data_IF_442706444323
#
_entry.id   IF_442706444323
#
_cell.length_a   1.000
_cell.length_b   1.000
_cell.length_c   1.000
_cell.angle_alpha   90.00
_cell.angle_beta   90.00
_cell.angle_gamma   90.00
#
_symmetry.space_group_name_H-M   'P 1'
#
loop_
_entity.id
_entity.type
_entity.pdbx_description
1 polymer ?
#
# COMPACT_ATOMS: atom_id res chain seq x y z
N UNK A 1 0.67 -19.55 -10.67
CA UNK A 1 1.85 -18.56 -10.83
C UNK A 1 1.42 -16.96 -11.44
N UNK A 2 0.06 -17.01 -12.55
CA UNK A 2 -0.17 -15.73 -12.73
C UNK A 2 -0.68 -14.94 -11.63
N UNK A 3 -1.34 -15.69 -11.01
CA UNK A 3 -2.00 -14.35 -9.46
C UNK A 3 -1.04 -13.97 -8.77
N UNK A 4 -0.16 -15.32 -8.45
CA UNK A 4 1.46 -14.78 -7.54
C UNK A 4 2.38 -13.36 -7.78
N UNK A 5 2.42 -13.71 -9.45
CA UNK A 5 3.02 -12.64 -10.42
C UNK A 5 2.13 -10.86 -10.49
N UNK A 6 0.99 -11.14 -10.36
CA UNK A 6 0.22 -10.10 -10.23
C UNK A 6 -0.09 -9.72 -9.20
N UNK A 7 0.30 -10.53 -8.05
CA UNK A 7 0.06 -9.72 -6.44
C UNK A 7 1.46 -9.05 -6.23
N UNK A 8 2.31 -9.51 -6.86
CA UNK A 8 3.77 -9.21 -6.49
C UNK A 8 3.92 -7.64 -7.19
N UNK A 9 3.55 -7.76 -8.61
CA UNK A 9 3.94 -6.32 -9.44
C UNK A 9 3.30 -5.56 -8.86
N UNK A 10 1.25 -5.69 -8.48
CA UNK A 10 0.52 -4.85 -7.65
C UNK A 10 1.35 -3.84 -6.41
N UNK A 11 2.31 -4.73 -5.73
CA UNK A 11 2.63 -3.93 -4.79
C UNK A 11 3.94 -3.77 -5.10
N UNK A 12 5.02 -3.63 -5.77
CA UNK A 12 5.74 -2.88 -6.15
C UNK A 12 5.22 -1.87 -6.91
N UNK A 13 4.20 -1.89 -7.80
CA UNK A 13 3.59 -0.66 -8.30
C UNK A 13 3.34 0.56 -7.37
N UNK A 14 2.86 0.02 -6.63
CA UNK A 14 2.31 0.87 -5.47
C UNK A 14 3.84 1.75 -4.62
N UNK A 15 4.29 0.76 -4.04
CA UNK A 15 5.77 1.98 -4.19
C UNK A 15 6.62 2.60 -5.11
N UNK A 16 6.94 2.23 -6.15
CA UNK A 16 7.11 2.94 -7.50
C UNK A 16 6.16 4.15 -7.59
N UNK A 17 5.54 3.97 -7.25
CA UNK A 17 4.41 5.04 -7.93
C UNK A 17 4.55 6.56 -6.71
N UNK A 18 4.34 5.38 -5.61
CA UNK A 18 4.38 6.74 -4.53
C UNK A 18 5.54 7.16 -4.04
N UNK A 19 7.00 6.75 -4.54
CA UNK A 19 8.60 7.19 -4.73
C UNK A 19 8.87 8.16 -5.53
N UNK A 20 7.85 8.04 -6.95
CA UNK A 20 7.55 9.25 -8.18
C UNK A 20 7.09 10.45 -7.54
N UNK A 21 5.73 10.35 -6.72
CA UNK A 21 4.90 11.20 -5.93
C UNK A 21 5.46 11.83 -5.09
N UNK A 22 6.84 11.13 -4.34
CA UNK A 22 6.99 12.01 -3.76
C UNK A 22 8.51 12.99 -3.96
N UNK A 23 8.77 12.50 -4.94
CA UNK A 23 9.93 13.59 -5.51
C UNK A 23 8.92 14.48 -6.17
N UNK A 24 7.42 14.46 -6.76
CA UNK A 24 7.13 15.74 -7.58
C UNK A 24 6.59 17.09 -6.09
N UNK A 25 5.91 15.89 -5.15
CA UNK A 25 5.48 16.71 -4.17
C UNK A 25 6.08 17.00 -2.53
N UNK A 26 7.23 16.47 -2.92
CA UNK A 26 8.12 16.73 -1.69
C UNK A 26 7.38 16.04 -0.66
N UNK A 27 7.18 15.11 -0.68
CA UNK A 27 6.39 14.02 0.45
C UNK A 27 7.41 13.01 0.86
N UNK A 28 6.99 12.18 1.63
CA UNK A 28 7.70 11.05 2.36
C UNK A 28 6.73 9.46 2.34
N UNK A 29 5.61 9.50 2.01
CA UNK A 29 4.94 8.21 1.31
C UNK A 29 5.36 6.95 1.27
N UNK A 30 6.29 6.83 0.56
CA UNK A 30 6.85 5.51 -0.23
C UNK A 30 8.29 5.32 1.24
N UNK A 31 8.36 6.07 1.90
CA UNK A 31 9.28 5.82 2.99
C UNK A 31 8.10 5.32 4.01
N UNK A 32 6.98 6.16 4.42
CA UNK A 32 6.11 5.68 5.28
C UNK A 32 5.31 4.16 4.47
N UNK A 33 5.54 4.04 3.48
CA UNK A 33 4.84 2.75 3.28
C UNK A 33 5.67 1.52 3.94
N UNK A 34 7.24 1.71 3.84
CA UNK A 34 7.92 0.55 3.95
C UNK A 34 8.33 0.41 5.34
N UNK A 35 7.95 1.77 6.48
CA UNK A 35 8.55 2.14 7.71
C UNK A 35 7.67 1.24 8.79
N UNK A 36 8.94 0.51 9.37
CA UNK A 36 8.46 -0.71 10.61
C UNK A 36 9.43 0.06 11.66
N UNK A 37 10.42 0.80 11.67
CA UNK A 37 11.38 1.05 12.57
C UNK A 37 10.82 0.72 14.60
N UNK A 38 9.19 1.36 14.51
CA UNK A 38 8.61 0.96 15.55
C UNK A 38 8.68 -1.21 15.90
N UNK A 39 9.38 -1.45 15.12
CA UNK A 39 9.52 -2.94 15.27
C UNK A 39 10.83 -3.63 15.18
N UNK A 40 11.62 -2.97 14.15
CA UNK A 40 12.37 -3.21 13.98
C UNK A 40 13.52 -2.12 13.53
N UNK A 41 14.80 -1.60 14.86
CA UNK A 41 15.52 -0.87 14.46
C UNK A 41 16.28 -0.98 12.99
N UNK A 42 16.55 -0.02 12.17
CA UNK A 42 17.91 -0.25 11.11
C UNK A 42 17.66 -1.84 10.20
N UNK A 43 16.23 -2.03 10.07
CA UNK A 43 15.74 -3.01 8.87
C UNK A 43 16.58 -2.59 7.56
N UNK A 44 17.13 -3.64 6.78
CA UNK A 44 17.83 -2.95 5.17
C UNK A 44 16.36 -3.34 4.55
N UNK A 45 16.54 -2.21 3.30
CA UNK A 45 15.43 -1.27 2.65
C UNK A 45 14.80 -3.17 1.80
N UNK A 46 15.84 -4.13 1.38
CA UNK A 46 15.11 -4.82 1.02
C UNK A 46 13.93 -5.83 1.76
N UNK A 47 14.75 -6.24 3.02
CA UNK A 47 13.13 -6.63 3.87
C UNK A 47 12.36 -5.60 4.53
N UNK A 48 12.50 -4.79 4.61
CA UNK A 48 10.76 -3.47 4.71
C UNK A 48 10.44 -3.59 3.26
N UNK A 49 10.57 -3.76 2.29
CA UNK A 49 10.13 -3.84 0.89
C UNK A 49 9.27 -5.01 0.69
N UNK A 50 10.39 -6.49 0.95
CA UNK A 50 10.07 -7.80 1.07
C UNK A 50 8.65 -7.86 2.40
N UNK A 51 8.78 -7.24 2.92
CA UNK A 51 7.22 -6.74 4.32
C UNK A 51 5.82 -6.12 3.87
N UNK A 52 6.37 -4.94 2.88
CA UNK A 52 5.44 -4.39 2.49
C UNK A 52 4.72 -5.68 0.86
N UNK A 53 5.39 -6.37 0.31
CA UNK A 53 5.25 -7.38 -0.67
C UNK A 53 4.32 -8.38 -0.03
N UNK A 54 4.67 -8.71 1.27
CA UNK A 54 3.69 -9.72 1.37
C UNK A 54 2.59 -9.50 1.76
N UNK A 55 2.56 -8.07 2.82
CA UNK A 55 1.25 -7.61 2.66
C UNK A 55 0.35 -7.48 1.72
N UNK A 56 0.65 -6.82 0.75
CA UNK A 56 0.55 -6.98 -1.49
C UNK A 56 0.17 -8.38 -1.21
N UNK A 57 0.44 -8.87 -1.28
CA UNK A 57 0.55 -10.57 -1.61
C UNK A 57 -1.47 -10.58 -0.77
N UNK A 58 -1.24 -10.69 0.92
CA UNK A 58 -2.31 -11.11 1.56
C UNK A 58 -3.76 -10.49 0.63
N UNK A 59 -3.13 -9.24 0.86
CA UNK A 59 -4.65 -8.22 0.55
C UNK A 59 -4.75 -8.73 -1.30
N UNK A 60 -4.47 -9.02 -2.39
CA UNK A 60 -4.80 -9.27 -3.58
C UNK A 60 -5.22 -10.60 -3.40
N UNK A 61 -4.58 -11.21 -2.80
CA UNK A 61 -5.63 -12.65 -2.73
C UNK A 61 -6.87 -13.02 -2.04
N UNK A 62 -7.19 -11.83 -1.12
CA UNK A 62 -8.22 -11.93 -0.47
C UNK A 62 -9.36 -10.97 -1.16
N UNK A 63 -8.85 -10.08 -1.89
CA UNK A 63 -10.40 -9.81 -2.60
C UNK A 63 -9.88 -10.27 -3.90
N UNK A 64 -9.06 -11.00 -4.65
CA UNK A 64 -9.41 -12.06 -5.59
C UNK A 64 -10.59 -12.99 -5.42
N UNK A 65 -10.20 -13.67 -3.92
CA UNK A 65 -11.25 -14.40 -3.18
C UNK A 65 -13.13 -13.97 -2.96
N UNK A 66 -12.98 -12.95 -2.90
CA UNK A 66 -14.08 -12.17 -2.92
C UNK A 66 -14.62 -12.01 -4.38
N UNK A 67 -14.01 -11.63 -5.54
CA UNK A 67 -14.72 -11.43 -6.93
C UNK A 67 -15.41 -12.30 -7.76
N UNK A 68 -15.77 -13.55 -6.91
CA UNK A 68 -16.97 -13.77 -7.09
C UNK A 68 -17.72 -13.74 -6.59
N UNK A 69 -18.18 -12.81 -5.72
CA UNK A 69 -19.35 -12.07 -4.98
C UNK A 69 -19.48 -10.66 -4.61
N UNK A 70 -19.89 -10.13 -5.77
CA UNK A 70 -19.88 -8.96 -5.95
C UNK A 70 -19.93 -7.51 -4.65
N UNK A 71 -20.98 -8.19 -3.95
CA UNK A 71 -21.29 -7.11 -3.08
C UNK A 71 -20.03 -7.29 -2.10
N UNK A 72 -19.82 -8.57 -1.92
CA UNK A 72 -18.50 -8.71 -0.53
C UNK A 72 -17.13 -7.86 -0.76
N UNK A 73 -16.75 -8.11 -2.17
CA UNK A 73 -15.70 -7.35 -3.27
C UNK A 73 -16.25 -6.18 -2.85
N UNK A 74 -17.01 -5.27 -3.36
CA UNK A 74 -17.45 -3.67 -3.36
C UNK A 74 -17.21 -3.82 -1.85
N UNK A 75 -17.76 -4.42 -0.41
CA UNK A 75 -17.71 -3.71 0.55
C UNK A 75 -16.18 -4.12 0.68
N UNK A 76 -15.44 -4.76 0.48
CA UNK A 76 -14.09 -5.07 0.54
C UNK A 76 -12.73 -3.96 0.36
N UNK A 77 -13.64 -3.67 -0.91
CA UNK A 77 -12.66 -1.88 -1.34
C UNK A 77 -12.74 -1.02 -1.03
N UNK A 78 -14.13 -1.04 -0.35
CA UNK A 78 -14.38 0.45 0.86
C UNK A 78 -13.87 0.07 2.03
N UNK A 79 -13.71 -1.05 2.58
CA UNK A 79 -13.06 -1.13 4.05
C UNK A 79 -11.70 -1.25 3.69
N UNK A 80 -11.12 -1.59 2.29
CA UNK A 80 -9.27 -1.42 2.37
C UNK A 80 -9.16 -0.16 2.35
N UNK A 81 -9.85 1.14 1.41
CA UNK A 81 -9.77 2.42 1.46
C UNK A 81 -9.62 2.92 2.56
N UNK A 82 -10.43 2.43 3.32
CA UNK A 82 -10.59 3.13 4.63
C UNK A 82 -9.45 2.58 6.08
N UNK A 83 -9.25 1.47 5.66
CA UNK A 83 -7.94 1.42 6.33
C UNK A 83 -6.50 1.84 6.12
N UNK A 84 -6.35 2.02 4.83
CA UNK A 84 -5.63 2.44 4.16
C UNK A 84 -5.42 4.45 4.67
N UNK A 85 -6.52 4.75 4.66
CA UNK A 85 -6.82 6.19 4.94
C UNK A 85 -6.34 6.30 6.82
N UNK A 86 -7.02 5.15 7.40
CA UNK A 86 -6.30 5.24 9.14
C UNK A 86 -5.06 4.96 9.28
N UNK A 87 -4.39 4.27 8.46
CA UNK A 87 -2.84 3.64 8.20
C UNK A 87 -2.02 4.71 8.21
N UNK A 88 -2.01 6.01 7.20
CA UNK A 88 -1.60 6.80 7.06
C UNK A 88 -1.30 7.77 8.45
N UNK A 89 -2.24 7.87 9.20
CA UNK A 89 -2.41 8.37 10.43
C UNK A 89 -1.14 7.36 12.00
N UNK A 90 -1.75 6.21 11.88
CA UNK A 90 -1.72 5.21 12.41
C UNK A 90 0.10 5.14 12.34
N UNK A 91 0.84 5.15 11.32
CA UNK A 91 2.00 4.56 11.02
C UNK A 91 2.82 5.86 11.11
N UNK A 92 2.42 7.08 10.84
CA UNK A 92 3.22 8.27 11.22
C UNK A 92 2.97 8.21 12.56
N UNK A 93 1.69 8.36 13.08
CA UNK A 93 2.00 8.73 14.42
C UNK A 93 3.35 7.19 15.34
N UNK A 94 3.66 6.46 15.14
CA UNK A 94 4.21 5.21 15.27
C UNK A 94 5.42 5.27 15.29
N UNK A 95 5.95 6.50 13.93
CA UNK A 95 7.28 6.30 13.58
C UNK A 95 8.47 6.77 14.41
N UNK A 96 9.38 6.20 14.31
CA UNK A 96 10.51 6.58 15.31
C UNK A 96 11.33 7.43 14.15
N UNK A 97 11.64 7.72 13.11
CA UNK A 97 12.46 8.69 12.06
C UNK A 97 11.46 9.67 11.72
N UNK A 98 12.47 10.98 12.33
CA UNK A 98 11.78 11.86 12.28
C UNK A 98 11.27 12.74 11.30
N UNK A 99 11.89 11.91 10.14
CA UNK A 99 11.29 12.62 8.80
C UNK A 99 9.78 12.24 8.31
N UNK A 100 9.46 11.29 9.09
CA UNK A 100 7.70 10.71 8.91
C UNK A 100 6.98 11.56 9.81
N UNK A 101 6.73 12.67 9.70
CA UNK A 101 5.84 14.04 10.09
C UNK A 101 4.27 13.48 9.15
N UNK A 102 3.64 14.28 10.09
CA UNK A 102 1.89 13.95 9.44
C UNK A 102 1.94 15.54 8.51
N UNK A 103 1.27 15.26 7.16
CA UNK A 103 1.32 16.49 6.56
C UNK A 103 -0.39 16.31 5.64
N UNK A 104 -0.87 17.42 5.42
CA UNK A 104 -1.78 16.88 4.34
C UNK A 104 -1.54 16.69 3.04
N UNK A 105 -0.51 17.46 2.30
CA UNK A 105 0.09 16.56 0.74
C UNK A 105 0.43 14.82 0.94
N UNK A 106 1.37 14.75 2.34
CA UNK A 106 1.48 13.42 2.12
C UNK A 106 -0.07 12.29 2.38
N UNK A 107 -0.77 12.66 3.26
CA UNK A 107 -2.04 12.55 3.26
C UNK A 107 -2.57 11.92 1.81
N UNK A 108 -2.67 13.21 0.87
CA UNK A 108 -3.43 13.21 -0.45
C UNK A 108 -2.85 12.37 -1.37
N UNK A 109 -1.68 12.24 -1.26
CA UNK A 109 -0.59 11.64 -2.18
C UNK A 109 -0.72 10.01 -1.90
N UNK A 110 -0.83 9.69 -0.19
CA UNK A 110 -0.84 8.53 0.03
C UNK A 110 -2.15 7.55 -0.73
N UNK A 111 -3.81 8.14 -0.33
CA UNK A 111 -4.91 7.78 -0.68
C UNK A 111 -4.62 7.57 -2.20
N UNK A 112 -4.14 8.87 -2.72
CA UNK A 112 -4.09 8.56 -4.10
C UNK A 112 -3.56 7.35 -5.13
N UNK A 113 -2.05 7.57 -4.31
CA UNK A 113 -1.16 6.10 -4.46
C UNK A 113 -2.21 4.79 -4.35
N UNK A 114 -2.89 4.65 -3.14
CA UNK A 114 -3.51 3.74 -2.57
C UNK A 114 -4.88 3.41 -3.69
N UNK A 115 -4.95 4.35 -3.96
CA UNK A 115 -6.54 4.44 -4.63
C UNK A 115 -6.35 3.68 -6.36
N UNK A 116 -5.40 4.34 -6.85
CA UNK A 116 -4.64 3.65 -7.99
C UNK A 116 -4.67 1.90 -7.73
N UNK A 117 -3.67 1.95 -6.84
CA UNK A 117 -3.35 0.19 -6.37
C UNK A 117 -4.50 -0.59 -6.40
N UNK A 118 -5.30 0.02 -5.80
CA UNK A 118 -7.14 -0.49 -6.12
C UNK A 118 -7.67 -1.17 -7.06
N UNK A 119 -7.05 0.21 -8.23
CA UNK A 119 -8.38 -0.02 -9.35
C UNK A 119 -6.99 -1.18 -10.20
N UNK A 120 -5.62 -0.86 -10.26
CA UNK A 120 -4.71 -2.28 -10.88
C UNK A 120 -4.77 -3.29 -10.37
N UNK A 121 -4.99 -2.97 -9.10
CA UNK A 121 -5.42 -5.53 -8.21
C UNK A 121 -7.12 -4.96 -8.85
N UNK A 122 -8.28 -4.24 -8.95
CA UNK A 122 -9.25 -4.66 -9.95
C UNK A 122 -9.13 -5.33 -11.19
N UNK A 123 -8.00 -4.82 -11.81
CA UNK A 123 -7.61 -4.78 -13.19
C UNK A 123 -7.53 -6.23 -13.29
N UNK A 124 -6.56 -6.41 -12.78
CA UNK A 124 -5.09 -7.71 -12.81
C UNK A 124 -6.44 -8.89 -12.18
N UNK A 125 -7.17 -8.43 -11.62
CA UNK A 125 -8.26 -9.75 -10.82
C UNK A 125 -9.04 -10.24 -12.05
N UNK A 126 -9.60 -9.03 -12.58
CA UNK A 126 -10.45 -9.07 -14.21
C UNK A 126 -10.21 -10.13 -14.92
N UNK A 127 -8.97 -9.89 -15.38
CA UNK A 127 -7.93 -10.26 -16.28
C UNK A 127 -7.37 -11.72 -15.90
N UNK A 128 -7.63 -12.02 -15.21
CA UNK A 128 -6.66 -13.27 -14.58
C UNK A 128 -7.26 -14.68 -14.88
#
# INVERSE_FOLDING_TARGET
>A
MKRFVYAVLSSLLLYSILWVLDQFFQTTTALLLLNVDFIYSNLPFVLELSLHVLVGIVVYYVLSSFYRYITLYQISFIICLVVFAGLYFQLTHLAVTDVLTLSINGYIIWLIGHFFYLMVVHLLIRSG
#
